data_IF_816451346648
#
_entry.id   IF_816451346648
#
_cell.length_a   1.000
_cell.length_b   1.000
_cell.length_c   1.000
_cell.angle_alpha   90.00
_cell.angle_beta   90.00
_cell.angle_gamma   90.00
#
_symmetry.space_group_name_H-M   'P 1'
#
loop_
_entity.id
_entity.type
_entity.pdbx_description
1 polymer ?
#
# COMPACT_ATOMS: atom_id res chain seq x y z
N UNK A 1 -11.88 4.91 -52.72
CA UNK A 1 -12.26 4.72 -51.51
C UNK A 1 -11.15 4.39 -51.41
N UNK A 2 -9.83 4.95 -50.39
CA UNK A 2 -9.02 4.51 -49.76
C UNK A 2 -8.76 4.72 -48.41
N UNK A 3 -9.09 3.85 -47.69
CA UNK A 3 -9.21 3.71 -45.95
C UNK A 3 -7.55 3.73 -45.82
N UNK A 4 -6.78 4.84 -45.72
CA UNK A 4 -5.32 5.03 -45.49
C UNK A 4 -5.92 4.84 -43.84
N UNK A 5 -5.46 3.32 -43.54
CA UNK A 5 -4.93 3.23 -42.11
C UNK A 5 -4.00 4.25 -41.41
N UNK A 6 -4.52 5.11 -40.44
CA UNK A 6 -3.63 5.60 -39.50
C UNK A 6 -2.65 4.77 -38.97
N UNK A 7 -1.17 5.00 -38.73
CA UNK A 7 -0.13 4.21 -38.36
C UNK A 7 -0.93 4.59 -36.70
N UNK A 8 -0.13 3.09 -36.12
CA UNK A 8 -0.55 2.97 -34.56
C UNK A 8 0.52 4.14 -34.21
N UNK A 9 -0.39 4.82 -33.27
CA UNK A 9 0.40 5.52 -32.37
C UNK A 9 1.82 5.04 -31.82
N UNK A 10 3.55 5.40 -31.89
CA UNK A 10 4.68 4.91 -31.57
C UNK A 10 4.76 4.25 -30.36
N UNK A 11 3.34 4.70 -29.34
CA UNK A 11 3.11 4.05 -27.59
C UNK A 11 2.70 2.56 -28.20
N UNK A 12 2.20 2.07 -29.35
CA UNK A 12 1.42 0.65 -29.62
C UNK A 12 2.19 -0.05 -30.54
N UNK A 13 3.82 0.06 -30.30
CA UNK A 13 4.86 -0.91 -32.02
C UNK A 13 5.05 -1.96 -30.54
N UNK A 14 4.74 -3.09 -31.50
CA UNK A 14 5.36 -4.29 -30.56
C UNK A 14 6.84 -4.06 -30.05
N UNK A 15 6.92 -4.27 -28.97
CA UNK A 15 8.03 -4.23 -28.39
C UNK A 15 9.22 -4.74 -29.16
N UNK A 16 10.52 -4.10 -29.72
CA UNK A 16 11.24 -4.80 -30.36
C UNK A 16 11.98 -6.03 -29.84
N UNK A 17 12.08 -7.18 -30.67
CA UNK A 17 12.62 -8.17 -30.16
C UNK A 17 13.93 -7.76 -29.45
N UNK A 18 14.20 -8.41 -28.17
CA UNK A 18 15.43 -7.97 -27.20
C UNK A 18 16.19 -8.10 -28.01
N UNK A 19 17.28 -7.28 -28.90
CA UNK A 19 18.68 -7.88 -28.52
C UNK A 19 19.27 -9.20 -28.43
N UNK A 20 20.10 -10.15 -29.10
CA UNK A 20 20.91 -10.82 -28.10
C UNK A 20 22.22 -10.27 -27.15
N UNK A 21 22.53 -9.15 -27.00
CA UNK A 21 22.77 -8.38 -25.93
C UNK A 21 21.57 -7.26 -24.62
N UNK A 22 20.86 -7.53 -25.33
CA UNK A 22 19.69 -7.09 -23.97
C UNK A 22 19.24 -8.13 -23.41
N UNK A 23 19.42 -9.37 -23.80
CA UNK A 23 19.01 -10.92 -23.29
C UNK A 23 19.84 -11.40 -22.24
N UNK A 24 21.16 -11.27 -22.47
CA UNK A 24 23.00 -11.28 -21.74
C UNK A 24 23.09 -10.29 -20.88
N UNK A 25 22.04 -9.02 -20.93
CA UNK A 25 21.99 -8.14 -19.70
C UNK A 25 21.21 -8.47 -18.75
N UNK A 26 20.01 -8.77 -19.27
CA UNK A 26 18.96 -9.37 -18.29
C UNK A 26 19.26 -10.79 -17.63
N UNK A 27 19.66 -11.44 -18.49
CA UNK A 27 20.41 -12.78 -17.68
C UNK A 27 21.48 -12.44 -16.60
N UNK A 28 22.82 -11.41 -17.00
CA UNK A 28 23.27 -11.33 -16.13
C UNK A 28 22.43 -10.29 -14.66
N UNK A 29 21.52 -9.20 -15.37
CA UNK A 29 21.48 -8.48 -14.03
C UNK A 29 20.68 -9.18 -13.05
N UNK A 30 19.66 -10.53 -13.69
CA UNK A 30 19.27 -11.62 -12.58
C UNK A 30 19.92 -12.60 -12.19
N UNK A 31 21.22 -13.03 -12.23
CA UNK A 31 22.19 -14.19 -11.85
C UNK A 31 22.75 -12.78 -10.64
N UNK A 32 22.63 -11.62 -10.92
CA UNK A 32 23.33 -10.43 -9.60
C UNK A 32 22.16 -10.93 -8.35
N UNK A 33 20.66 -10.71 -8.89
CA UNK A 33 19.89 -10.41 -8.36
C UNK A 33 19.66 -11.79 -7.42
N UNK A 34 19.75 -12.83 -8.04
CA UNK A 34 19.34 -14.03 -7.44
C UNK A 34 21.32 -14.38 -6.28
N UNK A 35 21.96 -14.06 -6.91
CA UNK A 35 23.47 -14.03 -5.81
C UNK A 35 23.12 -12.80 -4.72
N UNK A 36 22.61 -12.03 -4.84
CA UNK A 36 22.34 -11.19 -3.34
C UNK A 36 21.13 -11.27 -2.46
N UNK A 37 20.38 -12.18 -3.30
CA UNK A 37 18.92 -12.06 -2.16
C UNK A 37 19.00 -13.98 -1.89
N UNK A 38 20.14 -14.61 -2.51
CA UNK A 38 20.56 -15.96 -1.39
C UNK A 38 19.24 -17.35 -1.98
N UNK A 39 18.70 -16.80 -2.88
CA UNK A 39 17.23 -17.44 -3.42
C UNK A 39 17.30 -17.68 -4.80
N UNK A 40 16.88 -18.89 -5.66
CA UNK A 40 16.53 -18.54 -7.34
C UNK A 40 14.78 -18.11 -7.42
N UNK A 41 14.62 -16.47 -8.20
CA UNK A 41 13.28 -16.74 -8.06
C UNK A 41 13.34 -16.72 -9.62
N UNK A 42 12.01 -17.37 -10.23
CA UNK A 42 12.21 -17.85 -11.65
C UNK A 42 11.52 -16.60 -12.01
N UNK A 43 12.36 -16.83 -13.24
CA UNK A 43 12.36 -14.65 -14.02
C UNK A 43 11.63 -14.14 -14.91
N UNK A 44 10.12 -15.47 -14.59
CA UNK A 44 9.16 -15.41 -15.65
C UNK A 44 8.05 -15.31 -14.37
N UNK A 45 8.24 -14.93 -13.30
CA UNK A 45 7.37 -14.97 -12.06
C UNK A 45 7.66 -13.44 -11.05
N UNK A 46 8.81 -12.76 -11.52
CA UNK A 46 9.17 -11.11 -12.03
C UNK A 46 7.53 -10.77 -13.04
N UNK A 47 6.42 -10.55 -12.18
CA UNK A 47 5.54 -10.44 -12.72
C UNK A 47 5.54 -9.38 -14.06
N UNK A 48 6.10 -9.49 -15.17
CA UNK A 48 6.19 -8.75 -16.71
C UNK A 48 4.79 -7.70 -16.58
N UNK A 49 4.92 -6.44 -15.89
CA UNK A 49 3.99 -5.53 -15.91
C UNK A 49 4.15 -4.81 -17.51
N UNK A 50 3.02 -4.65 -18.13
CA UNK A 50 3.36 -3.58 -19.19
C UNK A 50 4.23 -2.74 -19.14
N UNK A 51 4.60 -2.09 -19.83
CA UNK A 51 5.89 -0.97 -19.55
C UNK A 51 4.66 0.23 -19.43
N UNK A 52 3.66 0.38 -19.12
CA UNK A 52 3.08 1.71 -18.62
C UNK A 52 2.28 1.24 -17.22
N UNK A 53 2.49 -0.15 -16.85
CA UNK A 53 2.37 -0.60 -15.23
C UNK A 53 3.74 -0.24 -14.79
N UNK A 54 4.73 0.12 -15.32
CA UNK A 54 5.78 0.05 -14.87
C UNK A 54 6.11 1.36 -13.68
N UNK A 55 6.65 1.45 -12.24
CA UNK A 55 6.90 2.22 -11.22
C UNK A 55 7.95 2.45 -11.33
N UNK A 56 8.49 3.95 -11.83
CA UNK A 56 9.95 4.20 -11.64
C UNK A 56 10.08 4.48 -9.93
N UNK A 57 11.21 4.07 -9.40
CA UNK A 57 11.48 4.09 -8.16
C UNK A 57 11.91 5.39 -7.49
N UNK A 58 11.81 6.10 -8.42
CA UNK A 58 11.86 7.93 -7.76
C UNK A 58 10.11 8.20 -6.78
N UNK A 59 9.43 7.14 -7.29
CA UNK A 59 8.11 7.52 -6.25
C UNK A 59 8.27 6.93 -4.77
N UNK A 60 9.10 6.14 -4.76
CA UNK A 60 9.30 5.18 -3.81
C UNK A 60 10.66 6.47 -2.29
N UNK A 61 11.10 7.49 -3.16
CA UNK A 61 12.57 8.26 -2.26
C UNK A 61 12.06 9.05 -1.11
N UNK A 62 10.05 9.65 -1.69
CA UNK A 62 9.76 10.07 -0.29
C UNK A 62 8.47 9.72 -0.09
N UNK A 63 7.62 10.33 1.19
CA UNK A 63 6.33 10.18 1.45
C UNK A 63 5.23 11.12 -0.01
N UNK A 64 5.63 12.12 -0.40
CA UNK A 64 5.28 12.89 -0.85
C UNK A 64 5.52 12.57 -2.23
N UNK A 65 6.24 12.19 -3.24
CA UNK A 65 6.17 11.17 -4.61
C UNK A 65 5.36 9.59 -4.17
N UNK A 66 5.29 9.22 -3.37
CA UNK A 66 4.80 8.33 -3.30
C UNK A 66 2.66 8.34 -3.02
N UNK A 67 2.59 9.20 -2.32
CA UNK A 67 1.23 10.45 -2.28
C UNK A 67 1.16 11.00 -3.74
N UNK A 68 1.44 11.40 -4.29
CA UNK A 68 1.59 11.97 -5.46
C UNK A 68 1.33 10.82 -6.75
N UNK A 69 1.98 10.11 -6.52
CA UNK A 69 1.51 8.78 -7.35
C UNK A 69 0.54 7.71 -6.95
N UNK A 70 -0.23 7.61 -6.18
CA UNK A 70 -1.22 7.02 -5.71
C UNK A 70 -2.53 7.45 -6.24
N UNK A 71 -2.23 9.15 -5.93
CA UNK A 71 -3.13 10.22 -6.44
C UNK A 71 -3.37 10.03 -8.28
N UNK A 72 -2.78 10.48 -8.77
CA UNK A 72 -2.19 9.99 -10.16
C UNK A 72 -2.74 8.96 -10.49
N UNK A 73 -2.50 7.81 -10.08
CA UNK A 73 -2.57 6.58 -10.66
C UNK A 73 -3.24 5.91 -9.64
N UNK A 74 -4.86 5.98 -9.57
CA UNK A 74 -5.16 5.65 -8.48
C UNK A 74 -6.34 4.09 -8.83
N UNK A 75 -5.87 3.28 -10.20
CA UNK A 75 -6.44 2.56 -10.94
C UNK A 75 -5.07 1.38 -10.67
N UNK A 76 -3.72 1.66 -10.97
CA UNK A 76 -2.66 1.13 -10.56
C UNK A 76 -2.94 0.16 -9.65
N UNK A 77 -2.41 -0.93 -10.04
CA UNK A 77 -1.94 -2.21 -9.20
C UNK A 77 -1.76 -2.20 -7.93
N UNK A 78 -0.40 -1.31 -7.61
CA UNK A 78 0.46 -0.60 -6.48
C UNK A 78 -0.44 -0.14 -5.54
N UNK A 79 -1.00 1.42 -6.53
CA UNK A 79 -1.89 2.39 -6.03
C UNK A 79 -2.83 1.82 -4.62
N UNK A 80 -3.65 0.84 -5.29
CA UNK A 80 -4.97 0.15 -4.60
C UNK A 80 -4.46 -0.73 -3.64
N UNK A 81 -3.11 -1.67 -3.82
CA UNK A 81 -2.33 -2.84 -2.57
C UNK A 81 -2.14 -1.90 -2.02
N UNK A 82 -1.42 -0.57 -1.92
CA UNK A 82 -1.15 0.66 -0.60
C UNK A 82 -2.23 1.11 -0.29
N UNK A 83 -3.53 1.61 -1.07
CA UNK A 83 -5.04 1.99 -0.47
C UNK A 83 -5.34 0.92 0.75
N UNK A 84 -5.52 -0.18 0.10
CA UNK A 84 -5.82 -1.15 1.35
C UNK A 84 -5.12 -1.50 2.59
N UNK A 85 -3.99 -1.86 2.01
CA UNK A 85 -2.68 -1.72 3.35
C UNK A 85 -3.15 -0.80 4.12
N UNK A 86 -3.36 0.53 3.96
CA UNK A 86 -3.27 1.94 4.33
C UNK A 86 -5.19 1.85 5.25
N UNK A 87 -6.03 1.54 4.24
CA UNK A 87 -7.66 0.90 4.94
C UNK A 87 -7.39 -0.20 6.62
N UNK A 88 -6.51 -0.98 5.90
CA UNK A 88 -6.41 -2.22 6.97
C UNK A 88 -5.94 -2.17 8.47
N UNK A 89 -5.07 -1.13 8.10
CA UNK A 89 -4.02 -0.41 9.22
C UNK A 89 -5.23 0.12 10.52
N UNK A 90 -5.56 1.38 9.16
CA UNK A 90 -6.01 2.41 10.20
C UNK A 90 -7.90 1.70 10.79
N UNK A 91 -8.55 0.27 10.11
CA UNK A 91 -9.36 -0.50 10.61
C UNK A 91 -8.79 -1.30 12.07
N UNK A 92 -7.80 -1.16 11.81
CA UNK A 92 -6.93 -2.14 13.03
C UNK A 92 -6.82 -0.83 14.36
N UNK A 93 -6.22 -0.29 13.79
CA UNK A 93 -5.97 1.56 14.64
C UNK A 93 -7.67 1.83 15.52
N UNK A 94 -8.42 1.89 14.84
CA UNK A 94 -9.32 2.00 15.05
C UNK A 94 -10.11 1.38 16.15
N UNK A 95 -10.29 -0.07 16.10
CA UNK A 95 -10.65 -0.71 16.64
C UNK A 95 -9.51 -1.33 18.20
N UNK A 96 -8.55 -0.28 18.38
CA UNK A 96 -7.76 -0.33 19.38
C UNK A 96 -6.70 -1.50 19.45
N UNK A 97 -6.03 -2.08 17.98
CA UNK A 97 -5.79 -2.93 17.65
C UNK A 97 -4.16 -2.49 17.60
N UNK A 98 -2.90 -2.73 17.60
CA UNK A 98 -1.82 -2.34 16.93
C UNK A 98 -1.46 -2.86 15.46
N UNK A 99 -1.62 -1.83 14.20
CA UNK A 99 -1.92 -2.07 13.00
C UNK A 99 0.00 -3.45 12.69
N UNK A 100 -0.85 -4.38 12.35
CA UNK A 100 0.24 -5.60 11.66
C UNK A 100 1.01 -5.50 11.01
N UNK A 101 0.81 -4.36 9.37
CA UNK A 101 1.93 -4.00 9.03
C UNK A 101 3.06 -3.20 9.46
N UNK A 102 3.04 -2.78 10.76
CA UNK A 102 3.95 -1.98 11.48
C UNK A 102 4.90 -3.02 12.17
N UNK A 103 5.99 -3.28 11.45
CA UNK A 103 7.08 -4.43 11.67
C UNK A 103 8.07 -3.88 13.53
N UNK A 104 8.31 -2.39 13.21
CA UNK A 104 8.78 -1.98 14.20
C UNK A 104 7.53 -1.25 15.59
N UNK A 105 8.10 -2.20 16.73
CA UNK A 105 7.17 -1.09 18.03
C UNK A 105 7.60 0.15 18.09
N UNK A 106 5.99 1.35 17.88
CA UNK A 106 6.24 2.56 18.28
C UNK A 106 5.84 2.63 19.96
N UNK A 107 6.80 3.02 20.66
CA UNK A 107 6.33 2.92 22.46
C UNK A 107 5.14 3.84 22.58
N UNK A 108 4.89 4.93 21.59
CA UNK A 108 4.08 5.72 21.95
C UNK A 108 2.65 5.47 21.48
N UNK A 109 2.64 4.71 20.51
CA UNK A 109 1.32 3.78 19.97
C UNK A 109 0.76 2.67 20.71
N UNK A 110 2.47 2.37 21.43
CA UNK A 110 1.54 0.87 22.34
C UNK A 110 0.85 1.66 23.44
N UNK A 111 1.38 2.70 24.01
CA UNK A 111 1.13 3.37 25.21
C UNK A 111 -0.59 4.20 25.18
N UNK A 112 -0.74 4.42 23.79
CA UNK A 112 -1.71 5.03 23.77
C UNK A 112 -3.25 3.90 23.04
N UNK A 113 -2.87 2.53 22.80
CA UNK A 113 -3.89 1.92 22.50
C UNK A 113 -3.99 0.69 23.63
N UNK A 114 -3.01 0.58 24.45
CA UNK A 114 -3.04 0.71 26.17
C UNK A 114 -4.20 1.14 26.73
N UNK A 115 -4.01 2.85 26.25
CA UNK A 115 -4.76 3.55 27.55
C UNK A 115 -6.04 3.47 27.04
N UNK A 116 -6.23 3.54 25.37
CA UNK A 116 -7.66 3.22 24.82
C UNK A 116 -8.51 1.87 25.35
N UNK A 117 -7.60 1.04 26.29
CA UNK A 117 -8.44 0.01 25.97
C UNK A 117 -8.49 -0.59 27.94
N UNK A 118 -8.17 0.82 28.72
CA UNK A 118 -8.40 0.71 29.88
C UNK A 118 -9.73 1.86 29.86
N UNK A 119 -9.86 2.70 29.35
CA UNK A 119 -10.51 3.81 29.39
C UNK A 119 -11.89 2.80 28.70
N UNK A 120 -11.84 1.97 27.96
CA UNK A 120 -12.94 1.29 27.28
C UNK A 120 -13.89 0.61 28.02
N UNK A 121 -12.89 -0.29 28.73
CA UNK A 121 -13.48 -0.97 30.39
C UNK A 121 -14.03 0.10 31.93
N UNK A 122 -13.29 1.09 31.27
CA UNK A 122 -13.50 1.81 32.78
C UNK A 122 -14.89 2.53 33.03
N UNK A 123 -15.36 3.10 31.43
CA UNK A 123 -16.69 4.05 31.26
C UNK A 123 -17.96 3.06 30.59
N UNK A 124 -18.65 2.99 31.54
CA UNK A 124 -20.22 2.05 30.88
C UNK A 124 -20.38 2.31 29.48
N UNK A 125 -20.45 1.96 28.59
CA UNK A 125 -21.87 1.95 27.47
C UNK A 125 -22.73 2.51 27.81
N UNK A 126 -22.93 3.80 27.06
CA UNK A 126 -24.62 4.18 26.95
C UNK A 126 -24.79 3.41 25.80
N UNK A 127 -26.60 2.57 26.82
CA UNK A 127 -27.19 2.23 25.85
C UNK A 127 -26.82 1.83 24.59
N UNK A 128 -26.88 0.96 23.58
CA UNK A 128 -27.61 0.49 22.61
C UNK A 128 -27.64 1.02 21.00
N UNK A 129 -26.61 1.40 20.88
CA UNK A 129 -26.44 1.89 19.13
C UNK A 129 -26.23 0.35 18.45
N UNK A 130 -27.36 0.35 17.19
CA UNK A 130 -27.00 -1.32 16.32
C UNK A 130 -25.64 -1.54 15.63
N UNK A 131 -25.24 -0.60 15.56
CA UNK A 131 -23.50 -0.81 15.50
C UNK A 131 -22.95 0.14 17.09
N UNK A 132 -21.97 -0.11 17.39
CA UNK A 132 -21.25 0.97 18.11
C UNK A 132 -20.13 1.28 17.59
N UNK A 133 -19.55 3.05 17.75
CA UNK A 133 -18.70 3.25 16.88
C UNK A 133 -17.36 2.73 17.26
N UNK A 134 -16.50 2.20 16.56
CA UNK A 134 -15.01 1.87 16.52
C UNK A 134 -14.34 2.05 17.98
N UNK A 135 -13.91 1.31 18.58
CA UNK A 135 -13.07 1.43 19.72
C UNK A 135 -12.48 3.03 20.48
N UNK A 136 -11.62 3.21 19.47
CA UNK A 136 -10.76 4.47 20.05
C UNK A 136 -11.95 6.08 19.68
N UNK A 137 -12.78 5.63 18.84
CA UNK A 137 -13.95 7.06 18.63
C UNK A 137 -14.51 6.70 19.76
N UNK A 138 -15.39 5.56 20.36
CA UNK A 138 -16.36 5.68 21.59
C UNK A 138 -15.51 5.91 22.89
N UNK A 139 -13.60 5.72 22.63
CA UNK A 139 -13.13 5.96 24.27
C UNK A 139 -13.62 7.68 24.00
N UNK A 140 -12.89 8.28 22.64
CA UNK A 140 -13.17 10.22 22.74
C UNK A 140 -14.10 10.68 23.19
N UNK A 141 -15.19 9.96 22.17
CA UNK A 141 -16.60 9.77 22.38
C UNK A 141 -17.32 10.15 23.64
N UNK A 142 -16.59 9.15 24.70
CA UNK A 142 -16.75 8.95 26.20
C UNK A 142 -16.12 10.11 27.10
N UNK A 143 -15.16 10.14 26.63
CA UNK A 143 -14.86 11.29 27.48
C UNK A 143 -14.75 12.44 27.47
N UNK A 144 -15.32 13.08 26.11
CA UNK A 144 -15.66 13.91 25.85
C UNK A 144 -17.18 14.30 26.76
N UNK A 145 -17.91 13.54 27.07
CA UNK A 145 -19.00 13.07 27.18
C UNK A 145 -19.22 13.40 28.87
N UNK A 146 -17.73 12.87 29.71
CA UNK A 146 -17.23 13.25 30.94
C UNK A 146 -16.88 14.47 31.45
N UNK A 147 -16.60 15.56 30.44
CA UNK A 147 -15.59 16.60 30.74
C UNK A 147 -16.70 17.34 30.51
N UNK A 148 -18.24 17.53 29.86
CA UNK A 148 -19.08 18.49 29.86
C UNK A 148 -19.92 18.61 30.99
N UNK A 149 -19.95 17.57 31.66
CA UNK A 149 -20.77 17.12 32.38
C UNK A 149 -20.10 17.39 34.29
#
# INVERSE_FOLDING_TARGET
MDHRRRPLPKELAPLPHPSSLDMKRTARLYDVTCKARGEYVDPLSMYLVPASEYVNAVHFQSETLLETFVQAKPHHALSQAVERLVLRALDQFLNGQYPSCLKHKDEKLDIFLQNVTVVDGSIPEASITLSPPPKVVNVFQRLLRVSIG
#
